data_IF_501629156546
#
_entry.id   IF_501629156546
#
_cell.length_a   1.000
_cell.length_b   1.000
_cell.length_c   1.000
_cell.angle_alpha   90.00
_cell.angle_beta   90.00
_cell.angle_gamma   90.00
#
_symmetry.space_group_name_H-M   'P 1'
#
loop_
_entity.id
_entity.type
_entity.pdbx_description
1 polymer ?
#
# COMPACT_ATOMS: atom_id res chain seq x y z
N UNK A 1 12.82 -7.93 -13.00
CA UNK A 1 13.08 -7.02 -13.28
C UNK A 1 12.22 -6.74 -11.58
N UNK A 2 12.67 -6.11 -10.28
CA UNK A 2 12.28 -6.20 -9.36
C UNK A 2 10.78 -5.11 -9.72
N UNK A 3 9.83 -5.35 -8.68
CA UNK A 3 8.69 -4.60 -8.58
C UNK A 3 9.78 -3.15 -7.97
N UNK A 4 8.91 -1.50 -8.49
CA UNK A 4 9.90 -0.41 -8.13
C UNK A 4 8.78 -0.31 -6.46
N UNK A 5 10.16 -0.76 -5.41
CA UNK A 5 9.78 -0.53 -4.23
C UNK A 5 9.97 1.09 -3.79
N UNK A 6 8.85 1.39 -2.73
CA UNK A 6 9.24 3.13 -2.03
C UNK A 6 8.50 2.55 -0.95
N UNK A 7 9.05 3.73 0.17
CA UNK A 7 8.61 3.39 1.44
C UNK A 7 7.60 3.91 1.55
N UNK A 8 6.83 3.83 2.73
CA UNK A 8 5.58 4.48 3.32
C UNK A 8 5.33 6.02 2.77
N UNK A 9 4.23 6.58 2.40
CA UNK A 9 4.06 7.35 2.35
C UNK A 9 3.89 8.06 3.49
N UNK A 10 3.97 9.44 3.68
CA UNK A 10 3.38 9.76 4.88
C UNK A 10 1.94 9.64 5.71
N UNK A 11 1.10 9.92 3.91
CA UNK A 11 -0.49 9.72 4.50
C UNK A 11 -1.10 8.58 4.84
N UNK A 12 -0.24 7.29 4.93
CA UNK A 12 -0.21 5.91 4.79
C UNK A 12 0.42 6.26 6.62
N UNK A 13 1.15 6.84 6.56
CA UNK A 13 1.22 6.93 9.20
C UNK A 13 0.47 7.27 9.20
N UNK A 14 -0.15 8.68 8.72
CA UNK A 14 -1.12 9.21 9.23
C UNK A 14 -2.64 8.33 9.09
N UNK A 15 -3.21 8.05 8.01
CA UNK A 15 -3.98 7.09 8.13
C UNK A 15 -3.68 5.82 9.35
N UNK A 16 -3.08 5.36 9.19
CA UNK A 16 -3.04 3.88 10.04
C UNK A 16 -3.21 4.91 12.12
N UNK A 17 -3.14 5.81 12.22
CA UNK A 17 -2.94 6.62 13.42
C UNK A 17 -4.45 7.05 13.52
N UNK A 18 -4.76 7.18 12.85
CA UNK A 18 -6.62 7.85 12.81
C UNK A 18 -7.20 6.67 12.59
N UNK A 19 -7.00 4.94 12.20
CA UNK A 19 -7.80 4.22 11.86
C UNK A 19 -7.85 3.39 12.76
N UNK A 20 -7.30 3.83 14.22
CA UNK A 20 -7.25 3.13 15.40
C UNK A 20 -7.21 2.05 15.21
N UNK A 21 -6.46 1.11 15.10
CA UNK A 21 -5.83 -0.19 14.19
C UNK A 21 -4.72 -0.31 15.22
N UNK A 22 -4.71 -1.75 15.69
CA UNK A 22 -3.24 -2.17 16.20
C UNK A 22 -2.67 -2.66 15.63
N UNK A 23 -1.25 -2.47 15.49
CA UNK A 23 -0.53 -2.92 14.32
C UNK A 23 -0.61 -4.93 14.12
N UNK A 24 -1.15 -5.86 14.77
CA UNK A 24 -1.83 -7.09 14.13
C UNK A 24 -3.09 -7.52 13.80
N UNK A 25 -3.76 -6.46 14.33
CA UNK A 25 -5.14 -5.84 13.65
C UNK A 25 -4.94 -5.44 11.80
N UNK A 26 -4.30 -4.33 11.72
CA UNK A 26 -3.99 -3.96 10.29
C UNK A 26 -3.05 -4.65 9.55
N UNK A 27 -2.99 -5.84 10.37
CA UNK A 27 -1.89 -7.00 9.46
C UNK A 27 -2.66 -8.25 8.65
N UNK A 28 -3.51 -8.33 10.02
CA UNK A 28 -4.85 -9.65 9.61
C UNK A 28 -5.66 -8.88 8.69
N UNK A 29 -6.01 -7.44 8.58
CA UNK A 29 -7.23 -7.23 7.27
C UNK A 29 -5.98 -6.90 6.05
N UNK A 30 -4.88 -6.60 6.49
CA UNK A 30 -3.93 -6.60 5.09
C UNK A 30 -3.96 -7.88 4.38
N UNK A 31 -3.74 -9.34 5.14
CA UNK A 31 -3.76 -10.90 4.58
C UNK A 31 -5.04 -10.97 3.96
N UNK A 32 -6.52 -10.05 4.68
CA UNK A 32 -7.62 -10.67 4.41
C UNK A 32 -7.85 -10.44 3.10
N UNK A 33 -7.56 -9.06 2.52
CA UNK A 33 -7.02 -8.32 1.45
C UNK A 33 -6.38 -9.26 0.04
N UNK A 34 -5.55 -9.97 0.53
CA UNK A 34 -4.69 -10.31 -0.43
C UNK A 34 -3.05 -9.88 -0.26
N UNK A 35 -2.64 -9.52 0.44
CA UNK A 35 -1.09 -9.20 0.94
C UNK A 35 -0.67 -10.38 1.53
N UNK A 36 0.76 -10.07 1.09
CA UNK A 36 1.85 -11.57 0.93
C UNK A 36 3.07 -11.15 1.51
N UNK A 37 2.67 -10.28 2.40
CA UNK A 37 4.00 -10.12 3.38
C UNK A 37 4.00 -10.53 4.62
N UNK A 38 4.78 -10.68 5.34
CA UNK A 38 4.57 -11.57 6.21
C UNK A 38 5.04 -10.54 7.86
N UNK A 39 4.14 -10.00 8.67
CA UNK A 39 3.68 -9.47 10.06
C UNK A 39 5.05 -8.65 10.44
N UNK A 40 6.24 -9.13 10.21
CA UNK A 40 7.55 -7.93 10.78
C UNK A 40 7.76 -7.40 9.60
N UNK A 41 7.69 -7.42 8.55
CA UNK A 41 7.96 -6.74 6.73
C UNK A 41 6.88 -5.22 6.75
N UNK A 42 5.53 -5.43 7.75
CA UNK A 42 4.50 -4.29 7.66
C UNK A 42 5.00 -3.41 9.00
N UNK A 43 5.76 -4.18 10.00
CA UNK A 43 6.57 -3.30 11.15
C UNK A 43 7.76 -2.92 10.36
N UNK A 44 8.45 -2.99 9.72
CA UNK A 44 9.18 -2.26 9.01
C UNK A 44 9.06 -1.31 7.99
N UNK A 45 7.72 -1.28 7.68
CA UNK A 45 7.35 -0.47 6.72
C UNK A 45 6.24 0.61 7.41
N UNK A 46 5.54 0.13 8.31
CA UNK A 46 5.79 1.37 8.98
C UNK A 46 6.28 2.45 9.87
N UNK A 47 7.42 1.60 10.33
CA UNK A 47 8.64 2.29 11.10
C UNK A 47 9.61 2.96 9.57
N UNK A 48 9.14 2.83 8.37
CA UNK A 48 9.98 3.61 7.81
C UNK A 48 11.45 2.89 7.19
N UNK A 49 12.10 1.97 7.57
CA UNK A 49 12.80 0.86 7.06
C UNK A 49 12.52 -0.30 5.97
N UNK A 50 11.56 -0.12 6.04
CA UNK A 50 10.80 -1.37 4.39
C UNK A 50 10.47 -0.40 3.25
N UNK A 51 10.67 -0.72 2.29
CA UNK A 51 10.48 -0.31 0.76
C UNK A 51 9.67 -1.48 0.34
N UNK A 52 7.84 -1.25 0.06
CA UNK A 52 6.91 -2.17 -0.44
C UNK A 52 6.93 -1.74 -2.16
N UNK A 53 6.83 -3.19 -2.40
CA UNK A 53 6.04 -2.84 -4.00
C UNK A 53 4.47 -2.32 -3.98
N UNK A 54 4.49 -1.63 -5.18
CA UNK A 54 3.11 -0.62 -5.25
C UNK A 54 2.00 -1.90 -5.17
N UNK A 55 1.90 -3.37 -4.96
CA UNK A 55 0.92 -4.03 -5.21
C UNK A 55 0.39 -4.44 -3.61
N UNK A 56 1.53 -4.27 -2.97
CA UNK A 56 1.43 -4.65 -1.26
C UNK A 56 0.90 -3.26 -0.79
N UNK A 57 2.02 -1.97 -1.25
CA UNK A 57 1.30 -0.98 -0.86
C UNK A 57 -0.51 -0.56 -1.00
N UNK A 58 -0.61 -0.83 -2.30
CA UNK A 58 -2.19 -0.53 -2.38
C UNK A 58 -3.16 -1.76 -1.73
N UNK A 59 -2.82 -2.48 -1.23
CA UNK A 59 -3.68 -3.10 -0.13
C UNK A 59 -3.60 -3.18 0.62
N UNK A 60 -2.83 -2.44 1.45
CA UNK A 60 -2.57 -2.23 2.72
C UNK A 60 -2.78 -0.48 2.68
N UNK A 61 -3.27 0.15 2.18
CA UNK A 61 -4.14 1.29 1.59
C UNK A 61 -5.69 1.07 1.56
N UNK A 62 -5.76 0.30 0.78
CA UNK A 62 -7.14 -0.72 0.69
C UNK A 62 -7.90 -0.06 2.30
N UNK A 63 -7.06 -1.52 3.25
CA UNK A 63 -7.19 -1.57 4.49
C UNK A 63 -7.58 -0.44 5.26
N UNK A 64 -6.44 0.54 5.19
CA UNK A 64 -6.69 2.03 5.62
C UNK A 64 -7.59 3.17 5.15
N UNK A 65 -8.18 2.74 3.79
CA UNK A 65 -9.41 3.82 3.38
C UNK A 65 -10.53 2.96 3.65
N UNK A 66 -10.58 1.87 3.76
CA UNK A 66 -12.21 1.08 3.93
C UNK A 66 -12.03 1.47 5.97
N UNK A 67 -11.24 1.53 6.75
CA UNK A 67 -11.18 1.63 7.92
C UNK A 67 -11.73 3.15 8.39
N UNK A 68 -10.95 3.97 7.44
CA UNK A 68 -11.19 5.77 8.05
C UNK A 68 -12.60 6.07 7.34
N UNK A 69 -13.42 4.84 6.19
CA UNK A 69 -14.32 5.16 6.01
C UNK A 69 -15.41 5.10 6.90
N UNK A 70 -14.73 3.89 7.32
CA UNK A 70 -15.93 3.41 8.72
C UNK A 70 -15.92 4.44 9.80
N UNK A 71 -15.12 5.03 10.10
CA UNK A 71 -14.88 6.11 10.85
C UNK A 71 -15.50 7.11 10.92
N UNK A 72 -16.12 7.91 9.37
CA UNK A 72 -16.57 8.51 9.20
C UNK A 72 -15.57 9.81 8.53
N UNK A 73 -13.99 9.31 8.33
CA UNK A 73 -13.00 10.31 8.15
C UNK A 73 -13.19 10.09 6.12
N UNK A 74 -12.39 10.95 5.39
CA UNK A 74 -11.72 11.12 4.60
C UNK A 74 -11.12 9.67 4.02
N UNK A 75 -10.77 9.32 3.09
CA UNK A 75 -10.28 8.34 2.13
C UNK A 75 -8.66 9.44 2.16
N UNK A 76 -7.26 8.37 2.61
CA UNK A 76 -5.92 9.77 2.34
C UNK A 76 -5.17 8.76 2.20
N UNK A 77 -4.98 7.55 2.23
CA UNK A 77 -4.08 6.94 1.46
C UNK A 77 -4.10 6.93 -0.17
N UNK A 78 -3.41 7.24 -0.98
CA UNK A 78 -3.28 7.48 -2.20
C UNK A 78 -2.70 5.98 -2.51
N UNK A 79 -3.38 5.35 -3.60
CA UNK A 79 -2.97 4.39 -3.89
C UNK A 79 -1.50 4.30 -5.63
N UNK A 80 -0.70 3.58 -5.54
CA UNK A 80 0.39 3.62 -6.37
C UNK A 80 0.04 3.31 -8.02
N UNK A 81 -0.16 4.05 -8.91
CA UNK A 81 -0.40 3.27 -10.23
C UNK A 81 0.06 1.75 -10.04
N UNK A 82 -0.56 1.04 -10.87
CA UNK A 82 0.09 -0.34 -11.27
C UNK A 82 1.17 -0.21 -12.18
N UNK A 83 2.27 -0.89 -12.10
CA UNK A 83 3.22 -0.81 -13.48
C UNK A 83 2.15 -1.21 -14.60
N UNK A 84 2.38 -0.03 -15.45
CA UNK A 84 2.25 0.25 -16.94
C UNK A 84 2.63 -0.90 -17.74
N UNK A 85 1.51 -1.78 -17.92
CA UNK A 85 2.06 -3.09 -18.71
C UNK A 85 2.10 -2.51 -20.17
N UNK A 86 2.31 -0.97 -20.67
CA UNK A 86 2.06 -0.70 -21.92
C UNK A 86 2.97 0.20 -22.61
N UNK A 87 3.74 0.28 -23.45
CA UNK A 87 3.38 -0.62 -25.05
C UNK A 87 5.01 -0.37 -25.64
N UNK A 88 4.72 -1.52 -26.64
CA UNK A 88 5.99 -2.17 -27.41
C UNK A 88 6.43 -0.95 -28.13
N UNK A 89 8.01 -1.05 -28.64
CA UNK A 89 8.26 0.05 -29.80
C UNK A 89 7.12 -0.11 -30.89
N UNK A 90 7.10 1.14 -31.10
CA UNK A 90 6.21 1.56 -31.91
C UNK A 90 7.42 2.18 -33.12
N UNK A 91 7.67 1.05 -33.96
CA UNK A 91 8.75 1.29 -35.09
C UNK A 91 7.92 2.43 -36.08
N UNK A 92 8.36 3.53 -36.01
CA UNK A 92 8.05 4.17 -37.32
C UNK A 92 7.71 3.70 -38.46
N UNK A 93 6.85 3.85 -39.59
CA UNK A 93 6.67 3.55 -41.25
C UNK A 93 8.25 4.86 -41.32
N UNK A 94 8.84 4.35 -42.01
CA UNK A 94 9.26 5.00 -43.44
C UNK A 94 8.54 4.99 -44.76
#
# INVERSE_FOLDING_TARGET
>A
MPASAAPACGLTLVAWRMADLTSPELWWRYIGLGGNLVPDALADYLAGTARWPAVEHNVLAQVLNERLWDLGCPTLVPYRPPKSRMHGTRRAPG
#
